data_IF_073965275733
#
_entry.id   IF_073965275733
#
_cell.length_a   1.000
_cell.length_b   1.000
_cell.length_c   1.000
_cell.angle_alpha   90.00
_cell.angle_beta   90.00
_cell.angle_gamma   90.00
#
_symmetry.space_group_name_H-M   'P 1'
#
loop_
_entity.id
_entity.type
_entity.pdbx_description
1 polymer ?
#
# COMPACT_ATOMS: atom_id res chain seq x y z
N UNK A 1 10.59 -12.28 2.08
CA UNK A 1 10.28 -13.61 2.18
C UNK A 1 11.17 -14.68 3.10
N UNK A 2 12.12 -14.04 2.77
CA UNK A 2 13.47 -14.34 3.64
C UNK A 2 13.50 -14.51 4.98
N UNK A 3 13.04 -13.25 5.30
CA UNK A 3 12.41 -12.82 7.05
C UNK A 3 11.44 -13.13 7.67
N UNK A 4 10.74 -13.51 6.84
CA UNK A 4 9.16 -13.37 7.02
C UNK A 4 8.51 -14.54 6.91
N UNK A 5 9.66 -15.90 6.10
CA UNK A 5 9.63 -17.05 6.24
C UNK A 5 8.45 -17.22 4.97
N UNK A 6 7.39 -16.58 4.77
CA UNK A 6 6.60 -16.81 4.13
C UNK A 6 6.46 -15.60 2.65
N UNK A 7 5.24 -15.73 1.48
CA UNK A 7 5.29 -15.15 0.23
C UNK A 7 4.49 -13.67 0.71
N UNK A 8 5.23 -12.88 0.52
CA UNK A 8 4.60 -11.56 1.08
C UNK A 8 4.13 -10.50 -0.45
N UNK A 9 2.53 -9.84 -0.12
CA UNK A 9 1.67 -9.34 -1.20
C UNK A 9 2.52 -8.23 -1.45
N UNK A 10 3.02 -8.00 -2.36
CA UNK A 10 3.94 -6.52 -3.32
C UNK A 10 2.59 -5.69 -3.98
N UNK A 11 2.88 -4.40 -3.36
CA UNK A 11 2.09 -3.21 -3.41
C UNK A 11 3.01 -2.46 -3.79
N UNK A 12 2.66 -1.82 -4.91
CA UNK A 12 2.98 -0.48 -5.21
C UNK A 12 2.27 0.90 -5.42
N UNK A 13 3.14 2.23 -5.13
CA UNK A 13 1.97 3.47 -5.14
C UNK A 13 3.43 4.83 -5.53
N UNK A 14 2.64 5.75 -5.93
CA UNK A 14 3.77 6.72 -5.96
C UNK A 14 3.00 7.03 -7.69
N UNK A 15 3.51 8.14 -8.18
CA UNK A 15 3.58 8.66 -9.65
C UNK A 15 3.81 7.98 -10.68
N UNK A 16 4.89 6.92 -10.93
CA UNK A 16 5.50 6.30 -11.39
C UNK A 16 5.08 4.73 -11.10
N UNK A 17 4.53 4.65 -10.75
CA UNK A 17 4.14 3.10 -10.68
C UNK A 17 3.69 2.37 -11.08
N UNK A 18 2.93 2.97 -11.90
CA UNK A 18 2.41 2.28 -12.94
C UNK A 18 3.44 1.93 -13.97
N UNK A 19 4.36 2.99 -14.53
CA UNK A 19 5.64 2.38 -15.37
C UNK A 19 6.31 1.53 -14.91
N UNK A 20 6.89 1.46 -13.71
CA UNK A 20 7.75 0.83 -13.33
C UNK A 20 7.25 -0.55 -13.24
N UNK A 21 5.93 -0.85 -12.69
CA UNK A 21 5.30 -2.63 -12.61
C UNK A 21 5.43 -2.92 -13.80
N UNK A 22 4.83 -2.54 -14.68
CA UNK A 22 5.04 -2.67 -16.46
C UNK A 22 6.61 -3.77 -16.54
N UNK A 23 7.62 -3.20 -15.95
CA UNK A 23 9.00 -4.02 -15.67
C UNK A 23 9.26 -4.97 -14.55
N UNK A 24 8.56 -4.74 -14.06
CA UNK A 24 8.40 -5.64 -12.41
C UNK A 24 7.13 -6.42 -12.11
N UNK A 25 7.58 -7.51 -12.81
CA UNK A 25 6.46 -9.12 -12.86
C UNK A 25 6.33 -9.20 -11.20
N UNK A 26 7.35 -9.12 -9.77
CA UNK A 26 6.80 -9.19 -8.84
C UNK A 26 5.88 -8.31 -8.04
N UNK A 27 5.58 -7.11 -8.70
CA UNK A 27 4.32 -6.09 -8.25
C UNK A 27 2.62 -6.80 -8.50
N UNK A 28 2.73 -6.63 -7.42
CA UNK A 28 0.94 -7.67 -7.57
C UNK A 28 -0.54 -6.61 -8.19
N UNK A 29 0.10 -5.11 -7.17
CA UNK A 29 -0.88 -4.53 -7.21
C UNK A 29 -0.51 -3.06 -7.38
N UNK A 30 -0.92 -1.77 -8.17
CA UNK A 30 -0.77 -0.80 -8.04
C UNK A 30 -1.79 -0.05 -7.61
N UNK A 31 -1.25 0.85 -6.19
CA UNK A 31 -2.54 1.46 -6.07
C UNK A 31 -2.06 3.19 -5.43
N UNK A 32 -2.77 3.75 -6.24
CA UNK A 32 -2.31 5.54 -6.14
C UNK A 32 -2.83 6.01 -4.99
N UNK A 33 -3.92 5.24 -4.59
CA UNK A 33 -4.54 6.18 -3.03
C UNK A 33 -3.71 5.51 -1.69
N UNK A 34 -3.09 4.36 -2.07
CA UNK A 34 -2.55 3.81 -0.86
C UNK A 34 -2.45 4.57 0.48
N UNK A 35 -1.53 5.72 0.51
CA UNK A 35 -1.20 6.59 1.38
C UNK A 35 -2.37 7.36 1.91
N UNK A 36 -3.24 8.31 1.23
CA UNK A 36 -4.27 8.45 1.56
C UNK A 36 -5.65 7.73 2.09
N UNK A 37 -5.98 6.21 1.55
CA UNK A 37 -6.39 5.08 2.16
C UNK A 37 -6.26 5.62 3.94
N UNK A 38 -4.48 4.82 4.24
CA UNK A 38 -3.91 4.85 5.42
C UNK A 38 -4.56 6.74 6.12
N UNK A 39 -4.42 7.63 6.24
CA UNK A 39 -4.57 9.16 6.30
C UNK A 39 -6.13 9.12 6.56
N UNK A 40 -6.80 8.92 5.93
CA UNK A 40 -8.27 8.22 6.12
C UNK A 40 -8.67 7.45 7.36
N UNK A 41 -7.90 6.75 7.47
CA UNK A 41 -8.35 5.14 8.94
C UNK A 41 -7.76 5.79 9.83
N UNK A 42 -6.38 6.57 9.98
CA UNK A 42 -6.01 7.24 10.70
C UNK A 42 -7.08 8.42 11.24
N UNK A 43 -7.72 9.17 10.46
CA UNK A 43 -8.28 9.94 11.14
C UNK A 43 -10.26 9.38 11.36
N UNK A 44 -10.33 8.62 10.83
CA UNK A 44 -11.17 7.61 11.58
C UNK A 44 -11.15 7.35 12.96
N UNK A 45 -10.22 6.39 13.10
CA UNK A 45 -9.70 5.79 14.40
C UNK A 45 -9.72 6.82 15.45
N UNK A 46 -8.97 8.21 15.22
CA UNK A 46 -8.96 9.01 16.23
C UNK A 46 -9.84 10.14 16.57
N UNK A 47 -11.11 10.29 15.83
CA UNK A 47 -12.59 10.36 15.98
C UNK A 47 -13.01 9.88 16.27
N UNK A 48 -13.24 8.52 16.53
CA UNK A 48 -14.18 7.55 17.32
C UNK A 48 -13.82 7.64 18.66
N UNK A 49 -12.10 7.54 19.04
CA UNK A 49 -11.85 7.59 19.89
C UNK A 49 -11.65 8.93 20.91
N UNK A 50 -12.41 10.19 20.27
CA UNK A 50 -12.45 11.50 21.16
C UNK A 50 -14.25 11.29 21.30
N UNK A 51 -15.17 10.55 21.76
CA UNK A 51 -16.19 10.44 21.71
C UNK A 51 -16.37 9.99 22.82
#
# INVERSE_FOLDING_TARGET
>A
EKELGEKSKVVATGGYAHVVAQEIPIIEIVNPDLVLTGLRLIYEMNREGNA
#
